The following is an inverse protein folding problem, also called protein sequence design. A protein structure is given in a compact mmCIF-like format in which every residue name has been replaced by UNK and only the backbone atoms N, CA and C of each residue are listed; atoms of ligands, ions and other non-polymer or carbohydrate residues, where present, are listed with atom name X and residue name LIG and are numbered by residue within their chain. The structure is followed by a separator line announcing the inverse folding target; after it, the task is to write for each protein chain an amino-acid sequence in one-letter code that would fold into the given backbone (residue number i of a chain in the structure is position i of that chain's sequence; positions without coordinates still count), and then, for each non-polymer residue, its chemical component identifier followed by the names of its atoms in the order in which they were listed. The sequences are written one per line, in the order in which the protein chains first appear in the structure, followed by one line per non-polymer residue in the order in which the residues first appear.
data_IF_217958300633
#
_entry.id   IF_217958300633
#
_cell.length_a   1.000
_cell.length_b   1.000
_cell.length_c   1.000
_cell.angle_alpha   90.00
_cell.angle_beta   90.00
_cell.angle_gamma   90.00
#
_symmetry.space_group_name_H-M   'P 1'
#
loop_
_entity.id
_entity.type
_entity.pdbx_description
1 polymer ?
#
# COMPACT_ATOMS: atom_id res chain seq x y z
N UNK A 1 44.47 -1.38 -14.45
CA UNK A 1 44.70 -1.73 -13.27
C UNK A 1 44.09 -0.80 -12.65
N UNK A 2 44.71 1.04 -11.93
CA UNK A 2 43.83 1.32 -11.64
C UNK A 2 42.30 1.82 -12.14
N UNK A 3 41.45 2.09 -13.19
CA UNK A 3 40.37 1.99 -13.48
C UNK A 3 39.61 0.68 -13.35
N UNK A 4 40.09 -0.43 -12.88
CA UNK A 4 39.17 -1.47 -12.25
C UNK A 4 39.02 -1.38 -11.06
N UNK A 5 40.25 -0.64 -10.09
CA UNK A 5 39.99 -0.68 -8.82
C UNK A 5 38.33 0.89 -8.91
N UNK A 6 39.06 2.16 -9.48
CA UNK A 6 37.99 2.79 -9.56
C UNK A 6 36.59 2.29 -9.60
N UNK A 7 36.27 1.34 -10.72
CA UNK A 7 34.81 1.15 -11.11
C UNK A 7 34.85 0.12 -10.01
N UNK A 8 35.27 -0.83 -9.48
CA UNK A 8 35.19 -1.97 -8.17
C UNK A 8 34.68 -0.82 -6.68
N UNK A 9 35.46 0.45 -6.44
CA UNK A 9 35.05 0.99 -5.46
C UNK A 9 33.43 1.97 -6.06
N UNK A 10 33.64 2.62 -7.48
CA UNK A 10 32.06 2.84 -7.50
C UNK A 10 30.98 2.20 -7.28
N UNK A 11 31.39 0.64 -7.62
CA UNK A 11 29.91 -0.37 -7.69
C UNK A 11 29.92 -0.39 -5.90
N UNK A 12 31.01 -0.55 -5.02
CA UNK A 12 31.02 -0.83 -3.47
C UNK A 12 30.05 0.62 -3.20
N UNK A 13 30.42 1.62 -3.67
CA UNK A 13 29.31 2.86 -3.09
C UNK A 13 28.12 2.69 -3.34
N UNK A 14 28.11 2.52 -4.90
CA UNK A 14 26.13 2.30 -4.79
C UNK A 14 25.35 1.38 -4.33
N UNK A 15 26.15 0.04 -4.32
CA UNK A 15 25.93 -1.33 -3.52
C UNK A 15 25.14 -0.24 -1.65
N UNK A 16 26.05 0.34 -1.42
CA UNK A 16 25.93 1.08 -0.20
C UNK A 16 24.66 2.14 -0.03
N UNK A 17 24.76 2.65 -0.83
CA UNK A 17 23.71 4.13 -1.19
C UNK A 17 22.29 2.99 -1.13
N UNK A 18 22.57 2.05 -2.17
CA UNK A 18 21.05 1.60 -2.45
C UNK A 18 21.03 0.39 -0.65
N UNK A 19 21.32 -0.07 -0.27
CA UNK A 19 21.30 -0.71 0.91
C UNK A 19 20.84 0.61 2.33
N UNK A 20 21.61 1.78 2.45
CA UNK A 20 20.62 2.65 3.18
C UNK A 20 19.36 3.31 2.88
N UNK A 21 19.39 3.44 1.35
CA UNK A 21 17.83 3.68 1.12
C UNK A 21 16.80 2.68 1.65
N UNK A 22 16.95 1.25 1.04
CA UNK A 22 16.12 0.67 1.75
C UNK A 22 15.90 0.29 2.90
N UNK A 23 17.38 0.37 4.19
CA UNK A 23 16.92 0.67 5.11
C UNK A 23 16.12 1.81 6.35
N UNK A 24 16.19 2.75 5.52
CA UNK A 24 15.75 4.05 5.60
C UNK A 24 14.00 4.12 4.94
N UNK A 25 14.08 3.04 3.63
CA UNK A 25 12.44 2.56 3.73
C UNK A 25 11.87 1.58 4.51
N UNK A 26 12.75 0.98 5.33
CA UNK A 26 12.37 0.19 6.07
C UNK A 26 11.49 0.55 7.17
N UNK A 27 12.24 1.63 7.79
CA UNK A 27 12.29 2.61 8.57
C UNK A 27 10.77 3.01 9.37
N UNK A 28 11.02 3.97 7.86
CA UNK A 28 9.54 4.62 7.54
C UNK A 28 8.43 3.98 7.54
N UNK A 29 8.18 2.96 7.02
CA UNK A 29 7.44 1.90 6.95
C UNK A 29 6.46 1.42 7.67
N UNK A 30 7.94 1.06 8.91
CA UNK A 30 7.27 0.50 9.94
C UNK A 30 6.40 1.75 11.05
N UNK A 31 7.53 3.04 10.92
CA UNK A 31 6.96 4.12 11.71
C UNK A 31 5.66 4.40 11.31
N UNK A 32 5.37 4.71 9.70
CA UNK A 32 4.07 5.20 9.34
C UNK A 32 3.20 3.91 9.86
N UNK A 33 3.10 2.72 9.85
CA UNK A 33 1.97 1.51 10.13
C UNK A 33 1.42 2.38 11.81
N UNK A 34 2.48 2.68 12.52
CA UNK A 34 1.40 3.44 13.90
C UNK A 34 0.32 3.99 13.73
N UNK A 35 0.44 5.05 12.15
CA UNK A 35 -0.40 6.34 11.83
C UNK A 35 -1.68 5.58 11.89
N UNK A 36 -2.39 4.65 11.50
CA UNK A 36 -3.18 3.48 10.88
C UNK A 36 -4.58 3.40 11.82
N UNK A 37 -3.69 3.53 13.00
CA UNK A 37 -4.65 3.05 14.48
C UNK A 37 -5.15 3.97 14.77
N UNK A 38 -4.39 5.38 14.52
CA UNK A 38 -4.49 6.60 15.56
C UNK A 38 -5.65 7.27 14.44
N UNK A 39 -5.51 6.71 13.00
CA UNK A 39 -6.19 7.42 12.06
C UNK A 39 -7.67 7.06 12.38
N UNK A 40 -7.67 5.83 12.59
CA UNK A 40 -9.07 5.22 12.51
C UNK A 40 -9.92 5.26 13.76
N UNK A 41 -8.95 5.23 15.03
CA UNK A 41 -9.81 5.94 16.09
C UNK A 41 -9.98 6.79 16.10
N UNK A 42 -10.04 8.08 15.64
CA UNK A 42 -10.36 9.33 15.12
C UNK A 42 -11.33 9.51 14.02
N UNK A 43 -11.29 8.91 13.03
CA UNK A 43 -12.32 8.35 12.10
C UNK A 43 -12.12 9.25 11.09
N UNK A 44 -10.72 9.57 11.15
CA UNK A 44 -9.83 9.92 9.94
C UNK A 44 -9.45 9.31 8.95
N UNK A 45 -10.10 8.81 8.21
CA UNK A 45 -10.41 7.75 6.60
C UNK A 45 -9.33 8.07 5.80
N UNK A 46 -9.44 9.32 6.10
CA UNK A 46 -9.12 10.30 4.54
C UNK A 46 -7.08 10.23 5.30
N UNK A 47 -6.82 10.44 6.15
CA UNK A 47 -5.99 10.62 6.86
C UNK A 47 -5.07 9.06 6.74
N UNK A 48 -6.31 8.08 7.36
CA UNK A 48 -6.21 6.57 7.33
C UNK A 48 -5.27 5.68 5.32
N UNK A 49 -5.66 6.49 4.78
CA UNK A 49 -5.68 6.07 3.33
C UNK A 49 -4.80 7.17 3.01
N UNK A 50 -4.08 7.96 3.25
CA UNK A 50 -3.03 8.62 3.12
C UNK A 50 -1.89 8.10 3.53
N UNK A 51 -2.33 7.80 4.86
CA UNK A 51 -0.86 6.35 5.63
C UNK A 51 -0.74 5.50 4.47
N UNK A 52 -1.53 4.55 4.20
CA UNK A 52 -1.66 3.71 3.28
C UNK A 52 -1.14 3.44 2.05
N UNK A 53 -1.18 4.94 1.06
CA UNK A 53 -1.03 4.83 -0.10
C UNK A 53 0.99 5.50 0.08
N UNK A 54 1.13 5.95 1.65
CA UNK A 54 2.78 6.09 1.64
C UNK A 54 3.35 4.60 1.72
N UNK A 55 2.95 4.16 2.56
CA UNK A 55 2.86 2.72 3.03
C UNK A 55 3.52 2.00 1.75
N UNK A 56 2.43 1.91 1.03
CA UNK A 56 2.50 1.00 -0.52
C UNK A 56 3.82 1.42 -1.24
N UNK A 57 4.23 2.82 -1.40
CA UNK A 57 5.34 3.92 -1.90
C UNK A 57 6.81 3.03 -1.67
N UNK A 58 6.78 2.77 0.11
CA UNK A 58 7.77 2.25 0.52
C UNK A 58 7.80 0.36 0.63
N UNK A 59 6.88 -0.08 0.26
CA UNK A 59 6.52 -1.33 0.26
C UNK A 59 7.11 -1.71 -1.31
N UNK A 60 6.48 -0.65 -1.95
CA UNK A 60 7.09 -1.13 -3.85
C UNK A 60 8.60 -0.93 -3.84
N UNK A 61 9.33 0.31 -3.14
CA UNK A 61 10.60 0.32 -3.28
C UNK A 61 11.10 -0.23 -2.77
N UNK A 62 10.97 -1.08 -1.69
CA UNK A 62 12.00 -2.12 -0.86
C UNK A 62 11.62 -3.75 -1.94
N UNK A 63 10.62 -3.93 -2.72
CA UNK A 63 10.25 -4.76 -3.16
C UNK A 63 10.58 -5.91 -3.11
N UNK A 64 10.52 -6.14 -1.54
CA UNK A 64 10.02 -7.59 -0.91
C UNK A 64 8.85 -8.10 -0.63
N UNK A 65 8.65 -9.58 -1.48
CA UNK A 65 7.44 -10.08 -1.07
C UNK A 65 6.41 -9.94 0.77
N UNK A 66 7.32 -10.26 1.76
CA UNK A 66 6.74 -10.20 2.54
C UNK A 66 6.58 -8.67 2.81
N UNK A 67 6.66 -7.83 3.02
CA UNK A 67 6.85 -6.62 3.06
C UNK A 67 5.46 -6.13 2.09
N UNK A 68 5.47 -6.73 0.88
CA UNK A 68 4.19 -6.70 -0.52
C UNK A 68 2.92 -7.18 0.28
N UNK A 69 3.10 -8.96 0.85
CA UNK A 69 1.89 -8.89 1.31
C UNK A 69 1.34 -8.35 2.72
N UNK A 70 2.03 -7.79 3.01
CA UNK A 70 1.91 -7.37 4.66
C UNK A 70 0.96 -5.85 4.48
N UNK A 71 1.43 -5.08 3.36
CA UNK A 71 0.73 -4.18 2.68
C UNK A 71 -0.43 -4.25 2.35
N UNK A 72 -0.80 -5.26 1.49
CA UNK A 72 -1.88 -5.73 0.86
C UNK A 72 -2.55 -6.05 2.09
N UNK A 73 -2.45 -6.94 2.80
CA UNK A 73 -3.11 -7.22 4.61
C UNK A 73 -3.74 -6.02 4.93
N UNK A 74 -3.10 -5.43 4.94
CA UNK A 74 -3.22 -3.98 5.35
C UNK A 74 -4.18 -3.29 5.08
N UNK A 75 -4.71 -3.45 3.45
CA UNK A 75 -4.91 -2.11 2.96
C UNK A 75 -6.45 -3.41 2.88
N UNK A 76 -6.69 -4.14 2.56
CA UNK A 76 -7.67 -5.12 3.03
C UNK A 76 -8.84 -5.08 4.42
N UNK A 77 -7.55 -5.10 5.76
CA UNK A 77 -8.36 -4.96 6.75
C UNK A 77 -8.78 -3.52 6.84
N UNK A 78 -8.09 -2.38 6.53
CA UNK A 78 -8.13 -1.03 6.45
C UNK A 78 -10.06 -0.53 5.95
N UNK A 79 -10.23 -1.24 4.88
CA UNK A 79 -11.23 -1.30 4.11
C UNK A 79 -12.72 -1.96 4.65
N UNK A 80 -12.32 -3.32 5.65
CA UNK A 80 -13.32 -3.64 6.23
C UNK A 80 -13.85 -3.14 7.23
N UNK A 81 -12.29 -2.39 7.92
CA UNK A 81 -12.76 -1.26 9.04
C UNK A 81 -13.80 -0.41 8.76
N UNK A 82 -13.40 -0.05 7.72
CA UNK A 82 -13.89 1.45 7.29
C UNK A 82 -15.64 1.03 6.68
N UNK A 83 -15.30 -0.34 5.85
CA UNK A 83 -16.82 -0.27 5.45
C UNK A 83 -17.91 -1.06 6.74
N UNK A 84 -17.45 -1.41 7.78
CA UNK A 84 -18.04 -1.32 8.70
C UNK A 84 -18.79 -0.20 9.35
N UNK A 85 -18.09 0.94 9.23
CA UNK A 85 -18.61 2.13 10.00
C UNK A 85 -19.87 3.18 9.18
N UNK A 86 -20.23 2.56 8.06
CA UNK A 86 -21.58 2.77 7.25
C UNK A 86 -21.62 4.20 6.66
N UNK A 87 -20.64 4.75 7.12
CA UNK A 87 -20.60 6.61 6.75
C UNK A 87 -19.92 7.40 6.48
N UNK A 88 -18.64 6.49 5.87
CA UNK A 88 -17.70 6.75 5.50
C UNK A 88 -17.90 7.54 3.46
N UNK A 89 -17.02 9.01 3.04
CA UNK A 89 -17.31 9.31 1.85
C UNK A 89 -16.82 8.28 0.73
N UNK A 90 -17.57 8.17 -0.30
CA UNK A 90 -17.26 7.44 -1.63
C UNK A 90 -15.90 7.81 -2.07
N UNK A 91 -15.57 8.48 -1.66
CA UNK A 91 -14.19 8.99 -2.35
C UNK A 91 -13.26 8.37 -1.46
N UNK A 92 -13.57 7.86 -0.29
CA UNK A 92 -12.54 6.97 0.42
C UNK A 92 -12.50 5.41 -0.11
N UNK A 93 -13.54 4.99 -0.65
CA UNK A 93 -13.84 3.37 -1.97
C UNK A 93 -13.25 4.27 -2.65
N UNK A 94 -12.95 4.83 -3.66
CA UNK A 94 -12.38 4.74 -4.85
C UNK A 94 -11.14 5.31 -4.47
N UNK A 95 -10.47 5.44 -3.51
CA UNK A 95 -8.83 5.52 -3.54
C UNK A 95 -8.35 4.06 -2.58
N UNK A 96 -9.13 3.73 -2.26
CA UNK A 96 -8.90 2.44 -1.51
C UNK A 96 -9.06 0.94 -3.08
N UNK A 97 -9.92 1.63 -3.90
CA UNK A 97 -10.14 0.78 -4.86
C UNK A 97 -8.63 0.99 -5.86
N UNK A 98 -7.80 2.00 -6.39
CA UNK A 98 -6.61 2.50 -6.70
C UNK A 98 -5.48 2.05 -6.16
N UNK A 99 -5.25 2.24 -4.61
CA UNK A 99 -4.46 1.03 -3.78
C UNK A 99 -4.22 -0.29 -4.36
N UNK A 100 -5.29 -0.58 -3.76
CA UNK A 100 -5.65 -2.17 -4.03
C UNK A 100 -4.91 -2.77 -5.53
N UNK A 101 -5.64 -1.77 -6.79
CA UNK A 101 -5.34 -2.43 -7.84
C UNK A 101 -3.59 -1.77 -8.08
N UNK A 102 -3.00 -1.06 -7.33
CA UNK A 102 -1.61 -1.03 -7.07
C UNK A 102 -0.84 -1.77 -6.86
N UNK A 103 -1.26 -2.38 -5.84
CA UNK A 103 -0.36 -3.78 -4.73
C UNK A 103 -0.55 -4.74 -5.48
N UNK A 104 -1.66 -5.25 -6.04
CA UNK A 104 -2.25 -7.00 -6.52
C UNK A 104 -1.21 -7.37 -7.50
N UNK A 105 -1.13 -6.38 -8.86
CA UNK A 105 -0.17 -6.90 -9.78
C UNK A 105 1.56 -7.36 -9.33
N UNK A 106 1.61 -6.97 -8.12
CA UNK A 106 2.98 -6.84 -7.55
C UNK A 106 2.94 -8.20 -6.02
N UNK A 107 2.05 -8.92 -6.08
CA UNK A 107 1.62 -9.98 -4.97
C UNK A 107 1.82 -10.95 -6.12
N UNK A 108 2.91 -11.91 -5.77
CA UNK A 108 2.77 -13.51 -6.16
C UNK A 108 1.46 -14.05 -6.40
N UNK A 109 1.28 -14.96 -7.37
CA UNK A 109 -0.60 -15.71 -7.88
C UNK A 109 -0.57 -16.57 -6.24
N UNK A 110 0.50 -16.93 -5.60
CA UNK A 110 0.31 -17.97 -4.60
C UNK A 110 -0.23 -17.17 -3.10
N UNK A 111 -0.11 -15.90 -3.05
CA UNK A 111 -0.20 -14.94 -2.18
C UNK A 111 -1.46 -14.80 -1.46
N UNK A 112 -1.85 -14.90 -0.34
CA UNK A 112 -2.78 -15.61 0.53
C UNK A 112 -3.98 -14.09 0.60
N UNK A 113 -3.42 -12.81 0.06
CA UNK A 113 -4.06 -11.73 0.35
C UNK A 113 -4.19 -11.41 -1.07
N UNK A 114 -4.26 -12.58 -1.91
CA UNK A 114 -4.51 -11.90 -3.67
C UNK A 114 -6.12 -12.17 -3.52
N UNK A 115 -6.53 -13.33 -2.83
CA UNK A 115 -8.27 -13.64 -3.39
C UNK A 115 -8.79 -12.58 -2.40
N UNK A 116 -8.25 -12.09 -1.20
CA UNK A 116 -9.01 -10.71 -0.64
C UNK A 116 -9.24 -9.59 -1.50
N UNK A 117 -8.22 -9.39 -2.03
CA UNK A 117 -7.93 -7.83 -2.73
C UNK A 117 -9.16 -8.03 -3.71
N UNK A 118 -9.02 -9.23 -4.66
CA UNK A 118 -10.49 -9.58 -5.58
C UNK A 118 -11.63 -9.12 -5.10
N UNK A 119 -11.80 -10.09 -3.68
CA UNK A 119 -13.13 -9.86 -3.20
C UNK A 119 -13.51 -8.54 -2.58
N UNK A 120 -12.49 -7.58 -2.06
CA UNK A 120 -12.76 -6.15 -1.49
C UNK A 120 -12.34 -5.47 -3.46
N UNK A 121 -12.35 -5.28 -4.57
CA UNK A 121 -12.16 -4.41 -6.03
C UNK A 121 -13.39 -5.12 -6.03
N UNK A 122 -13.99 -6.14 -6.08
CA UNK A 122 -15.47 -6.04 -6.39
C UNK A 122 -16.35 -6.01 -5.97
N UNK A 123 -16.34 -5.54 -4.28
CA UNK A 123 -17.12 -5.44 -3.79
C UNK A 123 -17.01 -3.90 -3.85
N UNK A 124 -16.23 -2.87 -4.25
CA UNK A 124 -16.35 -1.35 -4.53
C UNK A 124 -17.03 -1.29 -5.60
N UNK A 125 -16.43 -2.48 -6.55
CA UNK A 125 -17.39 -2.02 -7.97
C UNK A 125 -18.16 -2.26 -8.03
N UNK A 126 -19.09 -3.23 -7.48
CA UNK A 126 -20.74 -3.65 -7.33
C UNK A 126 -21.44 -2.43 -6.94
N UNK A 127 -21.00 -1.75 -5.61
CA UNK A 127 -21.79 -0.88 -5.07
C UNK A 127 -21.51 0.74 -6.03
N UNK A 128 -20.56 0.80 -6.47
CA UNK A 128 -20.52 1.85 -7.59
C UNK A 128 -21.81 1.50 -8.39
N UNK A 129 -21.65 0.03 -8.67
CA UNK A 129 -23.15 -0.16 -10.06
C UNK A 129 -24.39 0.50 -10.02
N UNK A 130 -24.68 -0.31 -8.35
CA UNK A 130 -25.88 0.14 -7.75
C UNK A 130 -26.40 1.29 -7.79
N UNK A 131 -25.48 2.59 -7.39
CA UNK A 131 -26.09 3.50 -7.62
C UNK A 131 -26.42 4.24 -8.72
N UNK A 132 -28.03 4.62 -8.88
CA UNK A 132 -28.87 5.50 -9.67
C UNK A 132 -27.82 6.67 -10.19
N UNK A 133 -27.60 6.88 -11.29
CA UNK A 133 -27.58 7.90 -11.29
C UNK A 133 -29.08 8.76 -11.14
N UNK A 134 -28.81 9.84 -10.69
CA UNK A 134 -29.94 10.50 -10.40
C UNK A 134 -29.66 11.62 -11.83
N UNK A 135 -30.58 11.33 -12.90
CA UNK A 135 -30.62 12.02 -14.31
C UNK A 135 -31.06 13.27 -13.43
N UNK A 136 -30.12 14.66 -13.49
CA UNK A 136 -30.75 15.85 -13.65
C UNK A 136 -30.99 16.03 -15.28
#
# INVERSE_FOLDING_TARGET
MKEMFDERTNKVKEDLSISAARASAATLYQATGIGIKVDYATKDFSGMIRTLKTMLEYAINLNDAETLSDIARLIVNSWELINREKSHDKRVDSTLLGIALEVLPRLSASDVQVPRLFEMINQIQSDKSNTPQSQK
#
